data_IF_321545545579
#
_entry.id   IF_321545545579
#
_cell.length_a   1.000
_cell.length_b   1.000
_cell.length_c   1.000
_cell.angle_alpha   90.00
_cell.angle_beta   90.00
_cell.angle_gamma   90.00
#
_symmetry.space_group_name_H-M   'P 1'
#
loop_
_entity.id
_entity.type
_entity.pdbx_description
1 polymer ?
#
# COMPACT_ATOMS: atom_id res chain seq x y z
N UNK A 1 -24.60 -22.29 10.33
CA UNK A 1 -24.82 -21.22 9.73
C UNK A 1 -23.25 -20.48 8.97
N UNK A 2 -22.55 -20.42 8.11
CA UNK A 2 -21.46 -19.24 7.89
C UNK A 2 -22.40 -18.15 8.42
N UNK A 3 -21.46 -17.29 9.02
CA UNK A 3 -21.09 -16.13 9.50
C UNK A 3 -19.81 -15.40 8.73
N UNK A 4 -20.49 -14.21 7.62
CA UNK A 4 -19.45 -14.01 7.06
C UNK A 4 -19.07 -13.00 7.80
N UNK A 5 -17.29 -13.22 8.25
CA UNK A 5 -16.57 -11.44 8.90
C UNK A 5 -15.69 -11.57 8.01
N UNK A 6 -14.79 -10.22 7.73
CA UNK A 6 -13.90 -9.96 7.25
C UNK A 6 -13.75 -8.32 8.01
N UNK A 7 -12.30 -8.56 8.08
CA UNK A 7 -11.72 -7.27 8.84
C UNK A 7 -10.55 -6.78 7.74
N UNK A 8 -10.71 -5.31 8.02
CA UNK A 8 -9.32 -4.86 7.20
C UNK A 8 -8.76 -4.12 8.15
N UNK A 9 -7.46 -3.83 8.46
CA UNK A 9 -6.14 -3.26 9.17
C UNK A 9 -5.29 -2.60 8.67
N UNK A 10 -4.54 -1.62 8.98
CA UNK A 10 -3.33 -1.03 8.40
C UNK A 10 -2.25 -1.26 9.83
N UNK A 11 -1.65 -2.34 9.42
CA UNK A 11 -0.34 -2.26 9.89
C UNK A 11 0.51 -0.79 10.26
N UNK A 12 0.54 -0.03 10.94
CA UNK A 12 1.27 1.42 11.37
C UNK A 12 2.37 0.93 12.32
N UNK A 13 3.30 1.74 11.83
CA UNK A 13 4.72 2.28 12.76
C UNK A 13 4.30 2.96 13.79
N UNK A 14 3.15 4.41 13.49
CA UNK A 14 3.06 4.78 14.36
C UNK A 14 2.03 4.77 15.04
N UNK A 15 1.77 3.79 15.11
CA UNK A 15 0.54 3.06 16.14
C UNK A 15 1.57 2.11 17.06
N UNK A 16 2.94 2.08 16.93
CA UNK A 16 3.65 0.89 18.01
C UNK A 16 3.79 -0.79 16.76
N UNK A 17 3.20 -0.81 16.02
CA UNK A 17 2.89 -2.17 14.99
C UNK A 17 4.29 -2.05 13.71
N UNK A 18 4.56 -3.63 13.68
CA UNK A 18 6.02 -3.78 12.53
C UNK A 18 5.08 -4.76 11.84
N UNK A 19 5.52 -4.81 10.63
CA UNK A 19 5.11 -5.74 9.72
C UNK A 19 5.83 -7.12 10.31
N UNK A 20 7.27 -7.23 10.16
CA UNK A 20 8.14 -8.67 11.03
C UNK A 20 7.06 -9.25 11.82
N UNK A 21 7.25 -8.25 12.93
CA UNK A 21 6.22 -8.69 13.87
C UNK A 21 4.81 -9.32 13.77
N UNK A 22 3.82 -8.67 12.81
CA UNK A 22 2.69 -9.13 12.28
C UNK A 22 3.12 -10.49 11.61
N UNK A 23 3.97 -10.41 10.59
CA UNK A 23 4.64 -11.35 9.93
C UNK A 23 4.49 -12.83 11.21
N UNK A 24 5.55 -12.21 11.81
CA UNK A 24 5.83 -13.81 13.14
C UNK A 24 4.59 -14.01 13.82
N UNK A 25 3.75 -13.39 14.06
CA UNK A 25 2.65 -13.57 14.55
C UNK A 25 1.59 -14.81 14.05
N UNK A 26 1.32 -14.30 12.91
CA UNK A 26 -0.11 -15.08 12.01
C UNK A 26 0.80 -16.07 11.44
N UNK A 27 2.12 -16.03 11.53
CA UNK A 27 2.90 -17.60 10.88
C UNK A 27 3.32 -18.45 12.48
N UNK A 28 3.13 -18.27 13.11
CA UNK A 28 3.39 -18.72 14.69
C UNK A 28 5.13 -19.04 14.89
N UNK A 29 5.55 -18.23 13.62
CA UNK A 29 7.22 -18.58 13.93
C UNK A 29 7.96 -17.46 14.56
N UNK A 30 9.24 -17.65 14.58
CA UNK A 30 10.47 -16.49 15.16
C UNK A 30 10.71 -16.06 13.91
N UNK A 31 10.72 -14.15 13.54
CA UNK A 31 11.38 -13.61 12.91
C UNK A 31 12.31 -12.45 13.66
N UNK A 32 13.42 -12.20 12.99
CA UNK A 32 14.37 -10.78 13.49
C UNK A 32 13.79 -9.79 12.43
N UNK A 33 13.61 -8.52 13.17
CA UNK A 33 13.57 -7.34 12.46
C UNK A 33 14.46 -6.35 12.67
N UNK A 34 14.98 -6.19 11.30
CA UNK A 34 16.21 -5.14 11.17
C UNK A 34 16.05 -3.76 11.82
N UNK A 35 14.78 -3.39 11.56
CA UNK A 35 14.95 -1.91 11.90
C UNK A 35 14.73 -1.96 13.53
N UNK A 36 14.16 -2.74 14.41
CA UNK A 36 14.26 -2.34 15.99
C UNK A 36 15.35 -3.40 16.44
N UNK A 37 15.93 -4.11 15.81
CA UNK A 37 16.85 -5.46 16.12
C UNK A 37 15.91 -6.13 16.92
N UNK A 38 14.87 -6.27 17.00
CA UNK A 38 14.03 -7.57 18.14
C UNK A 38 13.57 -8.53 17.24
N UNK A 39 13.73 -9.70 18.30
CA UNK A 39 13.45 -11.06 17.70
C UNK A 39 12.29 -11.50 17.97
N UNK A 40 10.96 -11.21 17.10
CA UNK A 40 9.57 -11.64 17.28
C UNK A 40 9.42 -13.29 17.73
N UNK A 41 9.14 -13.81 18.78
CA UNK A 41 9.22 -15.18 18.99
C UNK A 41 7.77 -15.54 18.95
N UNK A 42 7.00 -16.21 18.27
CA UNK A 42 5.37 -16.47 18.50
C UNK A 42 5.62 -18.41 18.11
N UNK A 43 6.12 -18.65 18.18
CA UNK A 43 6.14 -20.15 18.14
C UNK A 43 5.66 -21.25 19.50
N UNK A 44 5.43 -20.62 20.13
CA UNK A 44 4.59 -20.88 21.15
C UNK A 44 2.75 -21.03 21.05
N UNK A 45 2.70 -20.08 19.56
CA UNK A 45 1.21 -20.02 19.57
C UNK A 45 0.47 -21.18 18.64
N UNK A 46 -0.41 -21.89 18.86
CA UNK A 46 -1.09 -22.75 18.47
C UNK A 46 -2.23 -22.23 17.44
N UNK A 47 -2.82 -23.66 16.94
CA UNK A 47 -3.78 -23.61 16.30
C UNK A 47 -3.44 -22.93 14.65
N UNK A 48 -2.21 -22.90 14.49
CA UNK A 48 -1.52 -22.64 12.97
C UNK A 48 -2.59 -24.07 12.34
N UNK A 49 -2.83 -24.02 10.89
CA UNK A 49 -3.49 -25.12 10.39
C UNK A 49 -2.67 -24.88 9.24
N UNK A 50 -2.22 -23.75 8.51
CA UNK A 50 -1.69 -23.45 7.26
C UNK A 50 -0.95 -22.01 7.23
N UNK A 51 -0.23 -21.98 6.11
CA UNK A 51 0.75 -20.85 5.75
C UNK A 51 1.65 -20.74 4.42
N UNK A 52 1.71 -19.74 4.01
CA UNK A 52 1.94 -19.34 2.61
C UNK A 52 2.20 -18.15 2.52
N UNK A 53 3.67 -17.66 2.00
CA UNK A 53 3.74 -16.81 0.76
C UNK A 53 3.34 -16.63 -0.56
N UNK A 54 3.05 -15.79 -0.89
CA UNK A 54 2.57 -15.41 -2.50
C UNK A 54 3.24 -13.86 -2.81
N UNK A 55 4.07 -14.33 -3.80
CA UNK A 55 4.76 -13.43 -4.96
C UNK A 55 4.10 -13.08 -5.82
N UNK A 56 4.59 -12.03 -6.35
CA UNK A 56 4.00 -11.85 -8.62
C UNK A 56 5.55 -12.33 -9.01
N UNK A 57 5.21 -12.28 -10.01
CA UNK A 57 5.93 -13.05 -11.05
C UNK A 57 7.16 -11.93 -10.67
N UNK A 58 7.33 -10.96 -10.99
CA UNK A 58 8.07 -9.99 -10.52
C UNK A 58 8.92 -9.93 -9.35
N UNK A 59 8.17 -10.13 -8.17
CA UNK A 59 8.91 -10.06 -7.50
C UNK A 59 9.89 -10.85 -6.86
N UNK A 60 11.21 -10.23 -5.96
CA UNK A 60 12.22 -11.11 -6.01
C UNK A 60 12.19 -12.38 -5.29
N UNK A 61 12.55 -13.64 -5.33
CA UNK A 61 12.34 -15.48 -5.31
C UNK A 61 12.32 -15.16 -3.96
N UNK A 62 13.66 -14.33 -3.25
CA UNK A 62 13.94 -14.72 -1.59
C UNK A 62 12.93 -14.44 -0.95
N UNK A 63 12.07 -13.78 -1.41
CA UNK A 63 10.88 -13.19 -0.21
C UNK A 63 10.04 -13.88 -0.08
N UNK A 64 9.86 -15.42 -0.42
CA UNK A 64 9.42 -16.52 -0.68
C UNK A 64 9.52 -16.73 0.90
N UNK A 65 10.55 -16.75 1.46
CA UNK A 65 11.07 -16.07 2.79
C UNK A 65 10.74 -15.17 3.61
N UNK A 66 9.18 -15.03 4.46
CA UNK A 66 9.06 -13.93 5.11
C UNK A 66 9.69 -13.13 5.54
N UNK A 67 10.82 -13.48 6.01
CA UNK A 67 11.72 -12.34 7.04
C UNK A 67 12.39 -12.10 6.12
N UNK A 68 12.42 -11.94 4.88
CA UNK A 68 13.20 -11.62 4.15
C UNK A 68 12.26 -10.07 3.57
N UNK A 69 10.91 -10.59 3.24
CA UNK A 69 9.94 -9.78 2.44
C UNK A 69 9.72 -8.83 3.31
N UNK A 70 9.06 -9.03 4.45
CA UNK A 70 8.94 -8.17 5.58
C UNK A 70 10.31 -7.06 6.06
N UNK A 71 11.42 -7.66 5.90
CA UNK A 71 12.27 -6.99 6.53
C UNK A 71 12.55 -5.87 4.99
N UNK A 72 12.74 -6.12 3.97
CA UNK A 72 12.40 -5.13 2.88
C UNK A 72 11.26 -4.27 2.90
N UNK A 73 10.31 -5.09 3.69
CA UNK A 73 8.94 -3.24 3.79
C UNK A 73 9.60 -2.75 4.64
N UNK A 74 9.95 -2.91 6.12
CA UNK A 74 10.48 -2.19 7.38
C UNK A 74 11.51 -1.81 6.49
N UNK A 75 12.56 -1.91 5.64
CA UNK A 75 14.18 -1.34 5.37
C UNK A 75 13.42 0.14 4.31
N UNK A 76 12.38 0.01 2.76
CA UNK A 76 11.71 1.16 2.49
C UNK A 76 10.93 2.15 3.02
N UNK A 77 10.16 1.45 4.12
CA UNK A 77 9.49 2.49 5.10
C UNK A 77 10.21 3.25 5.57
N UNK A 78 10.28 4.67 5.73
CA UNK A 78 11.43 5.21 6.35
C UNK A 78 11.00 6.51 7.39
N UNK A 79 9.50 6.57 7.22
CA UNK A 79 8.99 7.53 8.34
C UNK A 79 8.60 6.96 9.50
N UNK A 80 8.74 7.60 10.48
CA UNK A 80 8.07 6.67 12.01
C UNK A 80 6.35 6.10 12.08
N UNK A 81 5.72 6.96 10.73
CA UNK A 81 4.61 6.49 11.03
C UNK A 81 4.27 6.11 9.43
N UNK A 82 5.08 5.08 8.78
CA UNK A 82 5.11 4.70 7.81
C UNK A 82 4.17 3.45 8.23
N UNK A 83 3.06 3.45 6.79
CA UNK A 83 2.04 2.43 6.87
C UNK A 83 3.02 1.03 6.26
N UNK A 84 3.19 0.03 7.31
CA UNK A 84 3.96 -0.84 6.62
C UNK A 84 3.68 -2.21 6.09
N UNK A 85 1.86 -2.62 6.44
CA UNK A 85 1.05 -3.52 5.57
C UNK A 85 -0.28 -3.32 5.85
N UNK A 86 -1.32 -3.97 5.04
CA UNK A 86 -2.80 -3.95 5.07
C UNK A 86 -2.95 -5.35 5.70
N UNK A 87 -3.46 -5.50 6.77
CA UNK A 87 -3.86 -7.19 7.15
C UNK A 87 -5.17 -7.14 6.86
N UNK A 88 -5.48 -8.43 6.36
CA UNK A 88 -7.20 -9.01 6.16
C UNK A 88 -7.49 -9.91 7.47
N UNK A 89 -8.05 -9.86 7.93
CA UNK A 89 -9.00 -11.19 8.92
C UNK A 89 -10.04 -11.57 8.33
N UNK A 90 -10.47 -12.74 7.71
CA UNK A 90 -11.07 -13.84 7.35
C UNK A 90 -11.75 -14.54 7.64
N UNK A 91 -13.15 -14.77 7.77
CA UNK A 91 -13.79 -16.21 8.52
C UNK A 91 -13.82 -17.13 7.03
N UNK A 92 -13.35 -18.18 7.55
CA UNK A 92 -13.90 -19.72 6.82
C UNK A 92 -14.68 -20.15 6.29
N UNK A 93 -15.51 -20.90 5.74
CA UNK A 93 -16.86 -21.50 5.99
C UNK A 93 -16.46 -22.80 6.52
N UNK A 94 -16.76 -23.18 8.06
CA UNK A 94 -16.72 -24.28 8.32
C UNK A 94 -17.17 -25.52 7.75
N UNK A 95 -18.21 -25.48 6.76
CA UNK A 95 -18.64 -26.46 5.68
C UNK A 95 -17.58 -27.13 5.11
N UNK A 96 -16.94 -26.30 4.95
CA UNK A 96 -15.38 -26.46 3.50
C UNK A 96 -14.76 -27.89 4.65
N UNK A 97 -14.03 -28.38 4.43
CA UNK A 97 -12.69 -29.64 4.85
C UNK A 97 -12.29 -28.65 4.20
N UNK A 98 -10.96 -29.40 5.03
CA UNK A 98 -9.16 -27.80 5.78
C UNK A 98 -8.83 -28.17 3.34
N UNK A 99 -8.95 -29.06 2.88
CA UNK A 99 -8.25 -28.32 1.45
C UNK A 99 -9.11 -27.96 0.66
N UNK A 100 -10.18 -27.75 0.67
CA UNK A 100 -11.49 -26.85 0.05
C UNK A 100 -10.73 -25.43 0.44
N UNK A 101 -10.51 -25.20 1.99
CA UNK A 101 -10.61 -23.90 2.92
C UNK A 101 -9.40 -23.33 2.02
N UNK A 102 -8.16 -24.13 2.14
CA UNK A 102 -6.85 -23.55 1.66
C UNK A 102 -6.98 -23.63 0.15
N UNK A 103 -7.63 -23.52 -0.45
CA UNK A 103 -7.79 -23.88 -2.23
C UNK A 103 -8.59 -22.41 -2.37
N UNK A 104 -9.88 -22.34 -1.52
CA UNK A 104 -10.38 -20.94 -1.56
C UNK A 104 -9.76 -19.70 -1.35
N UNK A 105 -8.96 -20.15 -0.28
CA UNK A 105 -8.13 -18.84 0.36
C UNK A 105 -6.95 -18.31 -0.81
N UNK A 106 -6.28 -19.52 -1.24
CA UNK A 106 -4.95 -19.46 -2.24
C UNK A 106 -5.70 -18.88 -3.84
N UNK A 107 -6.74 -18.79 -3.84
CA UNK A 107 -7.40 -18.52 -5.30
C UNK A 107 -7.83 -17.12 -5.30
N UNK A 108 -8.79 -16.41 -3.40
CA UNK A 108 -8.62 -15.49 -3.51
C UNK A 108 -7.78 -14.89 -3.66
N UNK A 109 -6.25 -14.79 -3.00
CA UNK A 109 -5.12 -14.09 -2.89
C UNK A 109 -5.08 -14.12 -3.74
N UNK A 110 -4.89 -14.84 -4.80
CA UNK A 110 -4.46 -14.64 -6.42
C UNK A 110 -4.56 -14.13 -7.44
N UNK A 111 -5.81 -14.33 -7.17
CA UNK A 111 -6.93 -13.37 -7.80
C UNK A 111 -6.98 -11.92 -7.53
N UNK A 112 -6.55 -11.86 -6.29
CA UNK A 112 -7.65 -10.33 -5.53
C UNK A 112 -6.20 -9.08 -5.03
N UNK A 113 -5.52 -10.10 -5.11
CA UNK A 113 -4.28 -9.58 -4.53
C UNK A 113 -2.88 -9.28 -5.47
N UNK A 114 -2.51 -10.26 -5.86
CA UNK A 114 -1.06 -11.16 -6.14
C UNK A 114 -1.56 -10.50 -7.97
N UNK A 115 -2.38 -10.85 -8.31
CA UNK A 115 -2.70 -10.42 -9.89
C UNK A 115 -2.91 -8.48 -10.03
N UNK A 116 -2.69 -7.88 -8.76
CA UNK A 116 -2.69 -6.62 -8.48
C UNK A 116 -1.41 -6.15 -8.40
N UNK A 117 -0.11 -7.26 -8.14
CA UNK A 117 1.08 -6.89 -7.84
C UNK A 117 1.44 -6.86 -6.75
N UNK A 118 0.78 -7.19 -5.47
CA UNK A 118 0.51 -7.39 -4.13
C UNK A 118 1.31 -8.43 -3.66
N UNK A 119 2.50 -8.37 -2.80
CA UNK A 119 2.91 -9.65 -2.09
C UNK A 119 2.16 -9.91 -0.98
N UNK A 120 2.11 -11.22 -0.51
CA UNK A 120 1.05 -11.56 0.38
C UNK A 120 2.09 -12.83 0.98
N UNK A 121 0.98 -12.42 2.32
CA UNK A 121 1.75 -13.50 3.84
C UNK A 121 0.62 -14.08 4.51
N UNK A 122 0.00 -15.33 3.89
CA UNK A 122 -1.53 -15.52 4.66
C UNK A 122 -1.07 -16.79 5.35
N UNK A 123 -1.57 -16.94 6.38
CA UNK A 123 -1.98 -18.22 7.48
C UNK A 123 -3.57 -18.59 7.79
N UNK A 124 -3.97 -19.65 8.07
CA UNK A 124 -4.90 -20.59 8.24
C UNK A 124 -5.00 -20.62 10.23
N UNK A 125 -5.90 -20.09 10.99
CA UNK A 125 -5.69 -20.29 12.14
C UNK A 125 -7.14 -20.99 12.66
N UNK A 126 -7.36 -22.30 13.25
CA UNK A 126 -8.12 -23.26 13.98
C UNK A 126 -7.98 -23.91 15.30
N UNK A 127 -8.26 -23.49 16.53
CA UNK A 127 -7.51 -23.67 17.47
C UNK A 127 -8.72 -25.20 18.10
N UNK A 128 -9.93 -24.46 17.91
CA UNK A 128 -11.22 -26.35 17.96
C UNK A 128 -11.68 -26.59 17.26
N UNK A 129 -11.39 -25.99 16.20
CA UNK A 129 -12.06 -26.75 14.74
C UNK A 129 -13.63 -25.89 14.38
N UNK A 130 -13.95 -24.56 15.41
CA UNK A 130 -15.26 -24.46 14.93
C UNK A 130 -15.16 -22.92 14.61
N UNK A 131 -14.02 -22.03 14.26
CA UNK A 131 -13.75 -20.69 13.94
C UNK A 131 -12.36 -20.68 12.93
N UNK A 132 -12.23 -21.71 11.87
CA UNK A 132 -11.42 -21.30 10.75
C UNK A 132 -11.36 -20.27 10.42
N UNK A 133 -10.37 -19.14 10.39
CA UNK A 133 -10.01 -17.84 10.10
C UNK A 133 -8.71 -17.86 9.60
N UNK A 134 -8.64 -16.76 8.52
CA UNK A 134 -7.48 -16.27 7.73
C UNK A 134 -6.87 -15.07 7.94
N UNK A 135 -5.77 -15.12 8.53
CA UNK A 135 -5.08 -13.41 8.58
C UNK A 135 -4.29 -13.61 6.72
N UNK A 136 -4.51 -12.45 6.14
CA UNK A 136 -3.90 -11.94 5.38
C UNK A 136 -3.09 -10.93 5.23
N UNK A 137 -1.62 -10.70 5.34
CA UNK A 137 -0.79 -9.32 5.38
C UNK A 137 -0.73 -9.30 3.72
N UNK A 138 -0.70 -8.12 3.43
CA UNK A 138 -0.19 -7.11 1.99
C UNK A 138 0.63 -6.04 2.12
N UNK A 139 1.69 -6.60 1.28
CA UNK A 139 2.40 -5.28 1.27
C UNK A 139 1.77 -3.80 0.51
N UNK A 140 2.48 -2.64 0.77
CA UNK A 140 1.15 -1.74 0.36
C UNK A 140 1.65 -0.48 -0.35
N UNK A 141 2.88 -0.93 -1.05
CA UNK A 141 3.64 -0.51 -2.18
C UNK A 141 3.64 -1.40 -3.37
N UNK A 142 3.96 -0.82 -4.75
CA UNK A 142 3.88 -1.35 -6.03
C UNK A 142 5.00 -1.33 -6.38
N UNK A 143 4.83 -2.87 -6.77
CA UNK A 143 6.69 -3.38 -7.51
C UNK A 143 6.83 -2.44 -8.98
N UNK A 144 7.80 -2.53 -9.52
CA UNK A 144 8.08 -2.50 -11.09
C UNK A 144 8.23 -4.16 -11.62
N UNK A 145 8.32 -4.04 -12.70
CA UNK A 145 9.19 -5.32 -13.88
C UNK A 145 10.32 -5.53 -13.37
N UNK A 146 10.92 -4.73 -12.23
CA UNK A 146 12.62 -5.04 -12.35
C UNK A 146 12.71 -5.78 -11.01
N UNK A 147 11.49 -5.84 -10.41
CA UNK A 147 10.94 -6.26 -8.55
C UNK A 147 11.58 -4.88 -7.67
N UNK A 148 11.23 -3.48 -8.45
CA UNK A 148 11.90 -2.70 -7.08
C UNK A 148 11.04 -1.55 -6.43
N UNK A 149 10.67 -1.80 -5.51
CA UNK A 149 9.99 -1.06 -4.75
C UNK A 149 9.37 0.83 -5.25
N UNK A 150 8.18 0.77 -5.95
CA UNK A 150 7.55 1.96 -6.17
C UNK A 150 7.31 2.71 -5.12
N UNK A 151 7.26 4.35 -5.34
CA UNK A 151 5.95 5.34 -4.49
C UNK A 151 4.41 4.57 -4.62
N UNK A 152 4.12 4.38 -3.19
CA UNK A 152 2.72 4.71 -2.97
C UNK A 152 1.75 5.66 -3.74
N UNK A 153 2.28 6.52 -3.46
CA UNK A 153 1.54 7.68 -4.30
C UNK A 153 2.05 8.65 -5.50
N UNK A 154 1.40 8.93 -6.19
CA UNK A 154 2.61 9.89 -7.50
C UNK A 154 2.01 11.14 -7.00
N UNK A 155 2.58 12.25 -7.35
CA UNK A 155 2.09 13.80 -6.99
C UNK A 155 1.38 13.89 -8.11
N UNK A 156 0.21 14.70 -8.08
CA UNK A 156 -0.66 15.39 -9.19
C UNK A 156 -0.97 16.68 -8.97
N UNK A 157 0.03 17.21 -9.74
CA UNK A 157 -0.01 18.47 -9.80
C UNK A 157 -1.26 19.38 -10.67
N UNK A 158 -1.90 19.97 -9.64
CA UNK A 158 -3.72 20.91 -10.45
C UNK A 158 -2.95 22.09 -10.85
N UNK A 159 -3.05 21.72 -12.31
CA UNK A 159 -3.25 22.71 -13.12
C UNK A 159 -4.39 23.42 -14.12
N UNK A 160 -4.69 24.17 -14.35
CA UNK A 160 -5.59 25.26 -15.11
C UNK A 160 -5.37 25.62 -16.66
N UNK A 161 -6.73 25.61 -17.18
CA UNK A 161 -6.49 25.94 -18.64
C UNK A 161 -7.91 26.39 -19.12
N UNK A 162 -8.27 27.94 -19.93
CA UNK A 162 -9.35 28.16 -19.89
C UNK A 162 -10.58 28.40 -18.80
N UNK A 163 -10.37 28.38 -17.53
CA UNK A 163 -10.83 28.36 -16.36
C UNK A 163 -11.23 27.06 -15.76
N UNK A 164 -10.53 26.14 -16.33
CA UNK A 164 -11.19 24.33 -16.04
C UNK A 164 -9.35 23.88 -15.20
N UNK A 165 -9.86 23.45 -14.02
CA UNK A 165 -9.01 22.65 -13.60
C UNK A 165 -8.88 20.98 -13.39
N UNK A 166 -7.58 20.63 -13.98
CA UNK A 166 -7.27 19.38 -13.94
C UNK A 166 -5.92 18.99 -13.33
N UNK A 167 -5.96 17.75 -12.54
CA UNK A 167 -5.11 16.76 -12.05
C UNK A 167 -4.25 15.96 -13.39
N UNK A 168 -2.55 16.32 -12.96
CA UNK A 168 -1.35 15.90 -14.20
C UNK A 168 -0.28 14.89 -12.97
N UNK A 169 -0.02 13.75 -13.14
CA UNK A 169 1.17 13.57 -12.89
C UNK A 169 2.97 14.37 -13.68
N UNK A 170 4.20 14.36 -13.19
CA UNK A 170 5.31 14.81 -13.40
C UNK A 170 5.25 14.35 -14.97
N UNK A 171 4.74 13.34 -15.55
CA UNK A 171 4.55 12.33 -16.75
C UNK A 171 3.72 13.12 -17.40
N UNK A 172 2.20 12.93 -17.37
CA UNK A 172 1.38 13.52 -18.34
C UNK A 172 1.54 15.29 -18.71
N UNK A 173 2.09 15.74 -17.49
CA UNK A 173 1.52 17.29 -17.55
C UNK A 173 3.02 17.22 -18.27
N UNK A 174 3.92 16.60 -18.89
CA UNK A 174 4.75 16.51 -20.34
C UNK A 174 4.09 17.16 -21.87
N UNK A 175 2.88 16.11 -21.74
CA UNK A 175 2.13 16.13 -22.64
C UNK A 175 1.28 17.72 -22.04
N UNK A 176 0.63 17.88 -21.37
CA UNK A 176 -0.51 18.71 -20.98
C UNK A 176 0.24 20.11 -21.18
N UNK A 177 1.31 20.29 -21.10
CA UNK A 177 1.92 21.52 -21.35
C UNK A 177 1.94 21.76 -23.13
N UNK A 178 2.10 20.98 -23.85
CA UNK A 178 1.75 21.19 -25.06
C UNK A 178 0.15 21.70 -25.73
N UNK A 179 -0.72 20.95 -24.80
CA UNK A 179 -1.64 21.40 -24.72
C UNK A 179 -2.35 22.68 -23.90
N UNK A 180 -1.49 23.90 -23.52
CA UNK A 180 -1.68 24.54 -22.69
C UNK A 180 -2.31 24.52 -21.34
N UNK A 181 -1.83 23.15 -20.77
CA UNK A 181 -1.98 23.60 -19.55
C UNK A 181 -0.84 23.88 -18.55
N UNK A 182 -1.38 24.74 -17.42
CA UNK A 182 -0.46 25.46 -16.84
C UNK A 182 -0.21 25.23 -15.33
N UNK A 183 0.57 24.80 -14.62
CA UNK A 183 0.76 24.48 -13.02
C UNK A 183 0.16 25.90 -12.53
N UNK A 184 -0.73 25.74 -11.10
CA UNK A 184 -0.84 26.79 -10.56
C UNK A 184 0.36 27.19 -9.25
N UNK A 185 0.68 28.03 -9.26
CA UNK A 185 1.68 28.78 -7.74
C UNK A 185 0.69 29.38 -6.86
N UNK A 186 1.50 29.87 -6.05
CA UNK A 186 0.54 30.82 -5.02
C UNK A 186 1.60 31.86 -5.29
N UNK A 187 0.53 33.18 -5.44
CA UNK A 187 1.08 34.53 -5.59
C UNK A 187 0.82 35.23 -4.44
N UNK A 188 1.52 36.48 -4.81
CA UNK A 188 0.94 37.46 -3.53
C UNK A 188 0.07 38.44 -4.46
N UNK A 189 -1.11 38.62 -3.54
CA UNK A 189 -2.37 39.73 -3.93
C UNK A 189 -2.33 40.84 -3.05
N UNK A 190 -1.84 41.67 -2.89
CA UNK A 190 -1.85 42.55 -1.26
C UNK A 190 -1.29 41.34 -0.77
N UNK A 191 -1.80 41.52 0.77
CA UNK A 191 -2.00 40.65 1.91
C UNK A 191 -1.85 39.18 1.49
N UNK A 192 -2.61 38.97 0.36
CA UNK A 192 -2.89 37.34 0.60
C UNK A 192 -2.24 36.48 -0.17
N UNK A 193 -2.04 34.87 0.00
CA UNK A 193 -1.34 34.20 -1.23
C UNK A 193 -2.98 33.77 -1.91
N UNK A 194 -2.67 33.97 -3.59
CA UNK A 194 -3.83 33.11 -4.47
C UNK A 194 -3.24 32.48 -5.58
N UNK A 195 -3.49 31.14 -5.48
CA UNK A 195 -3.56 30.12 -6.69
C UNK A 195 -3.72 30.40 -7.82
N UNK A 196 -2.76 30.53 -8.66
CA UNK A 196 -2.83 30.97 -10.36
C UNK A 196 -1.82 30.66 -11.20
N UNK A 197 -2.22 30.50 -12.71
CA UNK A 197 -1.35 30.16 -13.15
C UNK A 197 -0.25 31.01 -13.84
N UNK A 198 1.19 31.03 -14.32
CA UNK A 198 2.12 31.60 -14.72
C UNK A 198 1.75 33.06 -15.55
N UNK A 199 0.70 32.64 -16.78
CA UNK A 199 -0.22 33.48 -17.42
C UNK A 199 -0.35 34.42 -17.09
N UNK A 200 -1.54 34.07 -16.11
CA UNK A 200 -2.05 35.01 -15.16
C UNK A 200 -1.81 35.86 -14.61
N UNK A 201 -0.78 35.42 -13.88
CA UNK A 201 -0.13 36.44 -12.79
C UNK A 201 0.81 37.21 -13.57
N UNK A 202 1.75 37.04 -14.56
CA UNK A 202 2.44 37.68 -15.02
C UNK A 202 1.68 38.71 -16.01
N UNK A 203 0.56 38.65 -16.72
CA UNK A 203 -0.68 40.10 -17.34
C UNK A 203 -0.88 40.76 -15.84
N UNK A 204 -0.80 40.24 -14.64
CA UNK A 204 -1.13 40.81 -13.60
C UNK A 204 0.10 41.68 -12.91
N UNK A 205 1.40 41.32 -12.96
CA UNK A 205 3.03 41.95 -12.44
C UNK A 205 3.09 41.15 -11.14
N UNK A 206 1.78 40.08 -10.81
CA UNK A 206 2.49 39.54 -9.73
C UNK A 206 3.75 38.63 -9.18
N UNK A 207 4.21 38.79 -8.07
CA UNK A 207 5.34 37.99 -7.79
C UNK A 207 4.96 36.58 -7.09
N UNK A 208 5.64 35.63 -7.56
CA UNK A 208 5.45 34.59 -6.76
C UNK A 208 5.99 34.00 -5.52
N UNK A 209 4.89 33.86 -4.58
CA UNK A 209 5.32 33.56 -3.60
C UNK A 209 6.10 32.18 -2.87
N UNK A 210 5.86 30.82 -3.83
CA UNK A 210 6.37 30.20 -3.33
C UNK A 210 6.84 29.15 -4.88
N UNK A 211 7.71 28.29 -5.15
CA UNK A 211 7.82 27.63 -6.22
C UNK A 211 7.39 26.27 -5.86
N UNK A 212 6.79 25.98 -4.73
CA UNK A 212 6.19 24.70 -5.27
C UNK A 212 4.62 24.91 -5.79
N UNK A 213 4.33 24.42 -6.64
CA UNK A 213 2.93 24.43 -7.30
C UNK A 213 2.04 23.76 -6.07
N UNK A 214 0.65 23.92 -6.89
CA UNK A 214 -0.55 23.32 -5.94
C UNK A 214 -0.45 21.90 -6.52
N UNK A 215 -1.04 21.10 -5.41
CA UNK A 215 -1.07 19.83 -5.75
C UNK A 215 -2.47 18.87 -5.30
N UNK A 216 -2.96 17.95 -5.42
CA UNK A 216 -3.23 17.10 -4.11
C UNK A 216 -2.98 17.06 -3.13
N UNK A 217 -3.88 16.79 -2.64
CA UNK A 217 -3.60 16.37 -0.67
C UNK A 217 -2.56 14.92 -0.53
N UNK A 218 -3.06 14.38 -1.37
CA UNK A 218 -2.73 13.12 -0.99
C UNK A 218 -1.96 12.07 -2.61
N UNK A 219 -1.83 13.01 -3.58
CA UNK A 219 -1.33 12.63 -4.17
C UNK A 219 -2.51 11.59 -5.42
N UNK A 220 -2.44 10.80 -6.72
CA UNK A 220 -2.66 9.78 -6.77
C UNK A 220 -2.05 8.77 -6.68
N UNK A 221 -3.10 7.50 -6.37
CA UNK A 221 -2.53 6.09 -6.72
C UNK A 221 -1.80 6.07 -7.23
N UNK A 222 -0.38 5.25 -7.29
CA UNK A 222 0.39 4.57 -8.60
C UNK A 222 -0.43 3.46 -9.27
N UNK A 223 -0.65 3.38 -10.42
CA UNK A 223 -1.56 2.85 -11.32
C UNK A 223 -0.99 1.17 -11.03
N UNK A 224 0.35 0.93 -10.84
CA UNK A 224 0.54 -0.42 -10.51
C UNK A 224 0.26 -1.49 -9.22
N UNK A 225 -0.19 -0.45 -8.06
CA UNK A 225 -1.51 -0.68 -7.12
C UNK A 225 -2.89 -0.91 -7.76
N UNK A 226 -2.93 -1.70 -8.47
CA UNK A 226 -4.25 -2.24 -8.70
C UNK A 226 -5.26 -2.98 -7.50
N UNK A 227 -6.84 -2.34 -7.41
CA UNK A 227 -7.29 -3.02 -6.50
C UNK A 227 -7.16 -1.75 -4.95
N UNK A 228 -8.36 -1.28 -4.93
CA UNK A 228 -9.71 -1.77 -3.83
C UNK A 228 -10.35 -0.23 -3.75
N UNK A 229 -10.87 0.08 -5.04
CA UNK A 229 -12.06 1.37 -4.28
C UNK A 229 -13.06 1.39 -5.61
N UNK A 230 -13.49 -0.03 -5.73
CA UNK A 230 -15.13 -0.18 -6.23
C UNK A 230 -15.58 -1.25 -5.48
#
# INVERSE_FOLDING_TARGET
MAIYHLEAKVVSRGAGRSAVAASAYLSCSRLYNDYDGIQHDYTKKQGLVWQEVFLPEYAPQEWQDREKLWNAVEEVETAKDSRLAREFVVALPIELNREEQIELLQEFIREQFVADGMCADAAIHDTDGRNPHAHILLTVRPLDEQGHWQYKTEKEYLCMRNGEERGFTAAEFKAAQNERWEKQYPYKVGKKKVYMVPSEADAQGLARADKHPKSTRYGRQNPYLRALEQ
#
